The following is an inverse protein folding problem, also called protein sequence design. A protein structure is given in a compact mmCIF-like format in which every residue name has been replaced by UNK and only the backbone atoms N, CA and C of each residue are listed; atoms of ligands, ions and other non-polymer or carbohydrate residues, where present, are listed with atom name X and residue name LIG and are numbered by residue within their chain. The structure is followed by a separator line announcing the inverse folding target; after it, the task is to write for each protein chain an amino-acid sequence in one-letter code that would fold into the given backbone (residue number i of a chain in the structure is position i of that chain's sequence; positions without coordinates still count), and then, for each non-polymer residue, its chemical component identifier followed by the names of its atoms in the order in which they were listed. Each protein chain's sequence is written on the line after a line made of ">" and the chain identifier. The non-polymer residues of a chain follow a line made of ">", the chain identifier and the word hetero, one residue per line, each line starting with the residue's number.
data_IF_752404178373
#
_entry.id   IF_752404178373
#
_cell.length_a   1.000
_cell.length_b   1.000
_cell.length_c   1.000
_cell.angle_alpha   90.00
_cell.angle_beta   90.00
_cell.angle_gamma   90.00
#
_symmetry.space_group_name_H-M   'P 1'
#
loop_
_entity.id
_entity.type
_entity.pdbx_description
1 polymer ?
#
# COMPACT_ATOMS: atom_id res chain seq x y z
N UNK A 1 -1.54 6.41 8.35
CA UNK A 1 -1.33 4.73 8.27
C UNK A 1 -1.30 4.67 6.67
N UNK A 2 -0.99 3.95 5.71
CA UNK A 2 -0.96 4.08 4.15
C UNK A 2 -0.62 2.35 3.64
N UNK A 3 -0.91 1.95 2.56
CA UNK A 3 -1.15 0.47 2.10
C UNK A 3 -0.45 1.33 0.52
N UNK A 4 1.07 0.76 0.63
CA UNK A 4 1.69 0.74 -0.69
C UNK A 4 1.98 -0.50 -1.39
N UNK A 5 0.51 -0.65 -2.56
CA UNK A 5 0.58 -2.23 -3.46
C UNK A 5 1.21 -2.13 -4.79
N UNK A 6 1.37 -3.35 -4.98
CA UNK A 6 1.50 -3.52 -6.70
C UNK A 6 0.45 -4.57 -7.24
N UNK A 7 0.16 -4.11 -8.44
CA UNK A 7 -1.25 -4.70 -8.81
C UNK A 7 -1.24 -5.54 -10.12
N UNK A 8 -1.85 -5.94 -10.90
CA UNK A 8 -1.58 -6.47 -12.26
C UNK A 8 -3.07 -5.64 -12.95
N UNK A 9 -4.71 -5.40 -12.40
CA UNK A 9 -4.75 -4.23 -13.14
C UNK A 9 -5.26 -3.09 -11.56
N UNK A 10 -4.31 -2.03 -12.13
CA UNK A 10 -4.50 -0.96 -10.93
C UNK A 10 -6.10 -0.38 -11.08
N UNK A 11 -6.81 -0.22 -11.65
CA UNK A 11 -8.29 0.80 -12.06
C UNK A 11 -9.10 -0.30 -11.36
N UNK A 12 -9.08 -1.72 -10.69
CA UNK A 12 -9.81 -2.68 -10.30
C UNK A 12 -9.60 -2.21 -8.71
N UNK A 13 -8.71 -1.17 -8.26
CA UNK A 13 -7.87 -1.73 -7.07
C UNK A 13 -8.75 -0.44 -6.46
N UNK A 14 -9.40 -0.02 -5.31
CA UNK A 14 -10.08 1.54 -4.49
C UNK A 14 -9.19 0.86 -3.15
N UNK A 15 -9.25 2.56 -2.48
CA UNK A 15 -8.77 2.68 -1.20
C UNK A 15 -10.24 1.64 -0.15
N UNK A 16 -11.34 1.75 -0.54
CA UNK A 16 -12.16 1.18 0.31
C UNK A 16 -12.62 -0.06 -0.19
N UNK A 17 -12.55 -0.73 -1.51
CA UNK A 17 -12.40 -2.05 -1.67
C UNK A 17 -11.27 -2.66 -0.89
N UNK A 18 -9.84 -2.34 -0.33
CA UNK A 18 -8.72 -2.38 0.21
C UNK A 18 -9.28 -3.00 1.50
N UNK A 19 -9.87 -1.52 2.17
CA UNK A 19 -10.60 -1.35 3.43
C UNK A 19 -11.26 -2.15 4.09
N UNK A 20 -12.35 -2.85 3.17
CA UNK A 20 -13.23 -3.73 3.02
C UNK A 20 -12.46 -5.29 3.30
N UNK A 21 -12.22 -5.58 2.38
CA UNK A 21 -11.53 -6.79 2.46
C UNK A 21 -10.80 -7.20 3.82
N UNK A 22 -9.65 -5.62 4.09
CA UNK A 22 -9.32 -6.02 5.13
C UNK A 22 -9.72 -5.80 6.61
N UNK A 23 -11.20 -5.20 7.31
CA UNK A 23 -11.99 -5.34 7.99
C UNK A 23 -12.29 -6.39 8.69
N UNK A 24 -12.56 -7.51 7.82
CA UNK A 24 -12.64 -8.87 8.06
C UNK A 24 -11.29 -9.56 8.37
N UNK A 25 -10.36 -8.89 9.07
CA UNK A 25 -8.66 -9.62 9.46
C UNK A 25 -8.27 -8.64 10.15
N UNK A 26 -8.49 -7.05 10.37
CA UNK A 26 -8.13 -5.92 10.80
C UNK A 26 -8.48 -5.31 11.94
N UNK A 27 -8.55 -5.19 13.31
CA UNK A 27 -8.76 -4.01 13.48
C UNK A 27 -9.30 -2.58 12.94
N UNK A 28 -10.49 -2.14 13.21
CA UNK A 28 -10.55 -0.99 12.69
C UNK A 28 -9.73 0.18 12.38
N UNK A 29 -8.44 0.28 13.41
CA UNK A 29 -7.60 1.53 13.31
C UNK A 29 -6.21 0.65 12.80
N UNK A 30 -6.50 -0.14 12.03
CA UNK A 30 -5.55 -0.66 11.19
C UNK A 30 -5.72 -0.74 10.18
N UNK A 31 -6.65 -0.22 9.58
CA UNK A 31 -7.23 0.00 8.35
C UNK A 31 -6.51 1.35 7.82
N UNK A 32 -6.05 1.44 6.32
CA UNK A 32 -5.24 1.87 5.86
C UNK A 32 -6.42 3.22 5.40
N UNK A 33 -5.77 4.39 5.59
CA UNK A 33 -5.70 5.70 5.18
C UNK A 33 -5.64 6.24 3.81
N UNK A 34 -4.64 5.78 3.36
CA UNK A 34 -4.40 6.04 1.88
C UNK A 34 -3.90 5.11 1.26
N UNK A 35 -4.16 4.69 0.03
CA UNK A 35 -3.34 3.80 -0.63
C UNK A 35 -2.45 4.14 -1.92
N UNK A 36 -1.53 3.75 -2.26
CA UNK A 36 -0.42 4.31 -3.57
C UNK A 36 -0.11 3.11 -3.85
N UNK A 37 -0.83 2.60 -4.97
CA UNK A 37 -0.56 1.85 -6.28
C UNK A 37 0.90 2.06 -7.00
N UNK A 38 1.82 1.55 -7.33
CA UNK A 38 3.25 1.35 -7.81
C UNK A 38 3.46 0.71 -8.54
N UNK A 39 4.24 0.27 -9.53
CA UNK A 39 4.13 -0.61 -10.46
C UNK A 39 5.23 -1.64 -10.01
N UNK A 40 5.73 -1.72 -9.27
CA UNK A 40 6.75 -2.09 -8.12
C UNK A 40 7.02 -1.82 -6.52
N UNK A 41 6.88 -2.51 -5.77
CA UNK A 41 7.48 -2.17 -4.29
C UNK A 41 8.96 -2.29 -4.31
N UNK A 42 8.81 -0.95 -3.89
CA UNK A 42 10.60 -1.13 -3.70
C UNK A 42 11.21 -2.23 -3.24
N UNK A 43 12.46 -2.80 -3.47
CA UNK A 43 13.23 -3.37 -2.88
C UNK A 43 14.92 -3.20 -3.05
N UNK A 44 15.46 -3.38 -1.47
CA UNK A 44 16.96 -2.85 -2.31
C UNK A 44 18.29 -4.28 -2.71
N UNK A 45 19.15 -4.06 -2.95
CA UNK A 45 20.11 -4.72 -3.80
C UNK A 45 20.00 -6.23 -3.59
N UNK A 46 19.34 -6.91 -2.01
CA UNK A 46 19.20 -7.84 -1.44
C UNK A 46 17.94 -8.77 -2.10
N UNK A 47 16.87 -7.61 -2.17
CA UNK A 47 16.16 -8.18 -2.60
C UNK A 47 14.59 -7.91 -1.43
N UNK A 48 15.30 -7.16 -0.66
CA UNK A 48 14.03 -7.14 1.25
C UNK A 48 13.68 -5.71 0.67
N UNK A 49 12.14 -5.58 1.18
CA UNK A 49 11.64 -4.25 1.19
C UNK A 49 12.60 -2.98 1.54
N UNK A 50 13.10 -1.67 0.87
CA UNK A 50 13.24 -0.81 0.99
C UNK A 50 12.50 0.10 2.06
N UNK A 51 12.68 0.07 3.03
CA UNK A 51 11.51 0.47 3.97
C UNK A 51 11.79 2.36 3.94
N UNK A 52 12.56 3.03 2.88
CA UNK A 52 13.22 4.00 3.39
C UNK A 52 12.29 4.71 1.77
N UNK A 53 12.29 4.27 1.14
CA UNK A 53 11.67 4.16 -0.37
C UNK A 53 10.53 4.23 -0.17
N UNK A 54 9.78 3.40 0.36
CA UNK A 54 8.10 2.85 0.92
C UNK A 54 7.53 3.88 1.64
N UNK A 55 8.49 4.32 2.23
CA UNK A 55 8.33 5.22 3.25
C UNK A 55 7.59 6.45 2.65
N UNK A 56 8.79 6.74 1.84
CA UNK A 56 8.57 8.40 0.76
C UNK A 56 7.27 8.24 -0.18
N UNK A 57 7.12 7.14 -0.41
CA UNK A 57 6.22 6.62 -1.71
C UNK A 57 5.11 6.46 -0.66
N UNK A 58 4.92 6.85 0.61
CA UNK A 58 3.41 6.40 1.44
C UNK A 58 3.24 7.63 1.85
N UNK A 59 4.26 8.85 2.36
CA UNK A 59 4.21 10.02 2.70
C UNK A 59 4.20 11.38 1.90
N UNK A 60 4.30 10.78 0.42
CA UNK A 60 4.50 11.74 -0.62
C UNK A 60 2.69 12.11 -1.07
N UNK A 61 2.16 13.37 -0.87
CA UNK A 61 0.93 14.23 -1.46
C UNK A 61 0.84 13.61 -2.72
N UNK A 62 -0.15 13.34 -3.43
CA UNK A 62 -0.45 13.12 -5.27
C UNK A 62 0.30 14.46 -5.55
#
# INVERSE_FOLDING_TARGET
>A
MAAVLTVEDPAAITLEGVRAYAAGQLARYKLPRRLKLVPAVPRNTSGKLDKVSIRSLADGED
#
